data_IF_583154345959
#
_entry.id   IF_583154345959
#
_cell.length_a   1.000
_cell.length_b   1.000
_cell.length_c   1.000
_cell.angle_alpha   90.00
_cell.angle_beta   90.00
_cell.angle_gamma   90.00
#
_symmetry.space_group_name_H-M   'P 1'
#
loop_
_entity.id
_entity.type
_entity.pdbx_description
1 polymer ?
#
# COMPACT_ATOMS: atom_id res chain seq x y z
N UNK A 1 3.44 16.74 -11.07
CA UNK A 1 2.21 16.43 -11.99
C UNK A 1 1.68 17.99 -11.70
N UNK A 2 1.33 18.59 -13.07
CA UNK A 2 1.40 19.95 -12.47
C UNK A 2 0.02 20.20 -11.75
N UNK A 3 -0.26 20.98 -10.56
CA UNK A 3 -1.11 21.05 -10.11
C UNK A 3 -1.54 20.27 -8.89
N UNK A 4 -0.43 19.36 -8.30
CA UNK A 4 -0.56 19.11 -7.23
C UNK A 4 0.16 20.19 -5.89
N UNK A 5 -0.35 20.47 -5.29
CA UNK A 5 -0.30 21.14 -3.90
C UNK A 5 0.59 20.23 -3.16
N UNK A 6 2.03 20.66 -2.94
CA UNK A 6 2.77 19.94 -1.82
C UNK A 6 2.62 20.83 -0.72
N UNK A 7 2.15 20.73 0.45
CA UNK A 7 2.37 21.47 1.98
C UNK A 7 3.44 21.14 2.35
N UNK A 8 5.01 21.24 2.44
CA UNK A 8 6.02 21.32 3.37
C UNK A 8 5.78 22.12 4.17
N UNK A 9 5.36 21.25 5.44
CA UNK A 9 5.55 22.15 6.77
C UNK A 9 7.20 23.19 7.08
N UNK A 10 7.37 24.17 7.60
CA UNK A 10 8.54 24.51 7.60
C UNK A 10 9.52 24.33 9.29
N UNK A 11 8.97 23.26 9.73
CA UNK A 11 9.27 22.76 10.76
C UNK A 11 8.93 21.08 10.59
N UNK A 12 9.55 20.45 11.65
CA UNK A 12 9.75 18.97 11.31
C UNK A 12 8.64 18.80 12.33
N UNK A 13 7.70 17.56 11.91
CA UNK A 13 6.55 17.15 12.90
C UNK A 13 5.48 15.98 12.18
N UNK A 14 4.49 15.40 12.77
CA UNK A 14 3.48 14.58 12.01
C UNK A 14 2.71 14.69 11.29
N UNK A 15 2.26 14.54 10.40
CA UNK A 15 0.85 14.61 9.84
C UNK A 15 -0.06 13.22 10.78
N UNK A 16 -1.36 13.83 11.23
CA UNK A 16 -2.11 12.98 11.49
C UNK A 16 -3.70 12.93 10.80
N UNK A 17 -4.02 11.97 10.72
CA UNK A 17 -5.31 11.85 9.67
C UNK A 17 -6.45 11.51 10.99
N UNK A 18 -7.14 12.50 11.34
CA UNK A 18 -8.38 12.52 12.31
C UNK A 18 -9.37 11.29 12.20
N UNK A 19 -9.55 10.66 13.41
CA UNK A 19 -10.64 9.44 13.03
C UNK A 19 -11.89 9.62 14.07
N UNK A 20 -12.97 9.26 13.66
CA UNK A 20 -14.58 9.15 14.47
C UNK A 20 -13.76 9.00 15.85
N UNK A 21 -14.31 9.51 17.03
CA UNK A 21 -13.96 9.46 18.35
C UNK A 21 -12.18 9.77 18.84
N UNK A 22 -11.69 10.07 18.23
CA UNK A 22 -10.24 10.93 18.33
C UNK A 22 -10.60 11.83 19.55
N UNK A 23 -9.58 11.75 20.26
CA UNK A 23 -9.59 13.24 21.32
C UNK A 23 -8.50 13.83 21.68
N UNK A 24 -7.89 14.96 21.32
CA UNK A 24 -7.16 16.19 21.11
C UNK A 24 -6.09 15.45 21.93
N UNK A 25 -6.39 15.42 23.25
CA UNK A 25 -5.51 14.74 24.38
C UNK A 25 -4.78 13.26 24.32
N UNK A 26 -5.40 12.59 23.54
CA UNK A 26 -5.12 10.99 23.27
C UNK A 26 -3.75 11.23 22.05
N UNK A 27 -3.87 12.52 21.07
CA UNK A 27 -3.22 12.43 19.86
C UNK A 27 -2.22 13.00 20.30
N UNK A 28 -2.26 14.19 21.20
CA UNK A 28 -1.35 15.18 21.61
C UNK A 28 -0.07 14.24 22.22
N UNK A 29 -0.67 13.45 23.59
CA UNK A 29 -0.06 12.37 24.11
C UNK A 29 0.72 11.43 23.31
N UNK A 30 0.02 11.14 22.32
CA UNK A 30 0.90 9.95 21.45
C UNK A 30 1.94 10.26 21.04
N UNK A 31 1.96 11.73 20.61
CA UNK A 31 2.55 12.23 19.66
C UNK A 31 3.65 13.34 20.42
N UNK A 32 3.42 12.65 21.85
CA UNK A 32 4.24 13.87 22.96
C UNK A 32 4.72 15.30 22.82
N UNK A 33 3.50 15.68 22.20
CA UNK A 33 2.94 17.21 22.11
C UNK A 33 2.16 17.78 23.05
N UNK A 34 2.03 18.80 23.28
CA UNK A 34 0.47 19.09 23.85
C UNK A 34 -0.90 19.95 22.87
N UNK A 35 -1.87 19.94 23.38
CA UNK A 35 -2.76 20.26 22.23
C UNK A 35 -2.94 21.82 21.85
N UNK A 36 -1.87 22.31 22.65
CA UNK A 36 -1.97 24.07 22.06
C UNK A 36 -1.24 24.16 20.69
N UNK A 37 -0.06 22.76 20.52
CA UNK A 37 0.61 22.84 19.65
C UNK A 37 0.39 22.62 18.55
N UNK A 38 -1.02 21.81 18.48
CA UNK A 38 -1.73 21.14 17.64
C UNK A 38 -3.10 22.04 16.89
N UNK A 39 -3.58 22.73 18.09
CA UNK A 39 -4.56 23.82 17.74
C UNK A 39 -3.91 25.32 17.00
N UNK A 40 -2.76 25.47 17.50
CA UNK A 40 -2.48 27.06 17.29
C UNK A 40 -1.49 26.89 15.97
N UNK A 41 -1.01 25.92 15.28
CA UNK A 41 -0.81 25.66 14.43
C UNK A 41 -1.88 26.30 13.20
N UNK A 42 -0.99 27.48 12.74
CA UNK A 42 -1.91 27.69 11.39
C UNK A 42 -2.73 27.39 10.15
N UNK A 43 -1.74 26.11 10.03
CA UNK A 43 -2.21 25.54 8.67
C UNK A 43 -3.55 23.57 8.97
N UNK A 44 -3.46 24.20 10.40
CA UNK A 44 -4.26 23.32 10.57
C UNK A 44 -5.71 24.38 10.60
N UNK A 45 -5.87 25.28 10.82
CA UNK A 45 -7.34 25.97 10.75
C UNK A 45 -8.17 25.89 11.87
N UNK A 46 -7.34 24.97 12.56
CA UNK A 46 -8.23 24.46 13.98
C UNK A 46 -8.71 26.22 14.74
N UNK A 47 -10.08 26.27 15.57
CA UNK A 47 -10.28 27.12 16.62
C UNK A 47 -10.64 27.04 17.77
N UNK A 48 -9.96 27.02 18.59
CA UNK A 48 -10.23 26.75 20.30
C UNK A 48 -11.93 27.24 20.48
N UNK A 49 -12.46 28.47 20.28
CA UNK A 49 -14.32 28.31 20.30
C UNK A 49 -15.06 27.91 19.57
N UNK A 50 -15.27 26.88 18.54
CA UNK A 50 -15.10 25.98 17.72
C UNK A 50 -15.00 24.28 18.31
N UNK A 51 -14.07 24.10 18.70
CA UNK A 51 -13.29 22.97 18.88
C UNK A 51 -14.14 22.11 20.05
N UNK A 52 -14.61 22.60 21.05
CA UNK A 52 -15.41 21.72 21.95
C UNK A 52 -14.50 21.48 23.21
N UNK A 53 -14.68 20.05 23.40
CA UNK A 53 -14.27 19.54 24.48
C UNK A 53 -13.06 19.11 23.78
N UNK A 54 -11.98 18.76 24.17
CA UNK A 54 -10.35 17.83 23.61
C UNK A 54 -10.57 16.45 24.09
N UNK A 55 -11.69 16.11 24.71
CA UNK A 55 -11.87 14.50 24.90
C UNK A 55 -12.35 13.92 23.21
N UNK A 56 -13.52 14.93 22.86
CA UNK A 56 -14.32 14.43 21.80
C UNK A 56 -14.24 16.12 20.80
N UNK A 57 -13.25 16.76 20.41
CA UNK A 57 -12.97 17.56 19.66
C UNK A 57 -14.34 17.63 18.39
N UNK A 58 -14.55 18.78 17.92
CA UNK A 58 -15.44 18.89 16.59
C UNK A 58 -14.45 19.16 15.28
N UNK A 59 -13.96 18.26 15.16
CA UNK A 59 -12.61 17.80 13.93
C UNK A 59 -13.56 16.68 13.14
N UNK A 60 -13.72 17.13 11.69
CA UNK A 60 -14.08 16.15 11.39
C UNK A 60 -13.53 15.00 10.73
N UNK A 61 -13.92 13.87 10.88
CA UNK A 61 -13.29 12.42 10.57
C UNK A 61 -12.72 12.61 9.06
N UNK A 62 -11.37 11.93 9.10
CA UNK A 62 -10.50 12.33 7.64
C UNK A 62 -9.65 13.77 7.48
N UNK A 63 -10.13 14.63 8.73
CA UNK A 63 -9.38 15.89 8.21
C UNK A 63 -7.69 15.63 8.55
N UNK A 64 -6.45 16.37 8.06
CA UNK A 64 -5.32 16.14 8.21
C UNK A 64 -5.10 17.15 8.83
N UNK A 65 -4.64 16.74 10.16
CA UNK A 65 -4.03 17.58 11.17
C UNK A 65 -2.29 17.86 11.26
N UNK A 66 -1.67 18.76 11.20
CA UNK A 66 -0.08 18.65 11.14
C UNK A 66 0.40 19.09 12.42
N UNK A 67 0.94 17.95 13.57
CA UNK A 67 1.32 18.13 14.86
C UNK A 67 2.81 18.26 14.78
N UNK A 68 2.85 19.50 14.90
CA UNK A 68 4.39 20.41 14.69
C UNK A 68 5.46 19.91 16.04
N UNK A 69 6.49 19.10 15.75
CA UNK A 69 7.25 18.84 16.88
C UNK A 69 7.07 17.38 17.34
N UNK A 70 6.16 16.51 16.74
CA UNK A 70 5.88 15.53 16.79
C UNK A 70 6.59 14.24 16.73
N UNK A 71 6.74 13.74 17.71
CA UNK A 71 8.04 12.29 17.58
C UNK A 71 7.16 11.15 17.59
N UNK A 72 6.57 10.41 17.03
CA UNK A 72 6.26 9.15 16.64
C UNK A 72 6.93 8.90 15.46
N UNK A 73 6.46 7.38 15.28
CA UNK A 73 7.04 6.88 13.89
C UNK A 73 6.33 7.70 12.85
N UNK A 74 7.35 7.97 12.73
CA UNK A 74 7.16 8.70 10.95
C UNK A 74 6.18 7.23 9.97
N UNK A 75 5.00 6.78 9.88
CA UNK A 75 4.51 6.49 9.11
C UNK A 75 4.76 7.48 8.14
N UNK A 76 5.22 6.95 6.71
CA UNK A 76 5.62 7.81 5.72
C UNK A 76 4.80 9.09 5.22
N UNK A 77 5.65 9.76 4.97
CA UNK A 77 5.98 11.33 4.34
C UNK A 77 6.18 10.75 2.94
N UNK A 78 5.31 10.06 2.11
CA UNK A 78 4.87 10.04 0.72
C UNK A 78 3.80 10.86 0.72
N UNK A 79 3.44 11.47 -0.13
CA UNK A 79 1.74 12.36 -0.07
C UNK A 79 1.62 11.47 -0.53
N UNK A 80 -0.05 11.11 0.45
CA UNK A 80 -0.85 10.41 0.30
C UNK A 80 -1.78 10.91 -0.60
N UNK A 81 -1.84 11.04 -1.99
CA UNK A 81 -2.89 10.99 -3.34
C UNK A 81 -3.90 10.48 -2.89
N UNK A 82 -4.46 11.69 -3.27
CA UNK A 82 -6.00 11.19 -3.32
C UNK A 82 -5.94 10.48 -4.74
N UNK A 83 -6.50 9.19 -4.84
CA UNK A 83 -6.18 8.55 -6.53
C UNK A 83 -7.46 8.80 -7.46
N UNK A 84 -6.96 9.45 -8.05
CA UNK A 84 -8.09 9.90 -9.60
C UNK A 84 -8.99 8.74 -9.45
N UNK A 85 -8.56 7.51 -9.20
CA UNK A 85 -9.99 6.57 -9.29
C UNK A 85 -9.67 5.58 -7.81
N UNK A 86 -10.65 4.68 -7.57
CA UNK A 86 -10.30 4.22 -6.15
C UNK A 86 -9.25 2.83 -6.40
N UNK A 87 -8.80 2.36 -5.79
CA UNK A 87 -7.60 1.51 -5.53
C UNK A 87 -9.15 0.21 -5.25
N UNK A 88 -9.26 -0.77 -6.52
CA UNK A 88 -9.99 -1.89 -6.10
C UNK A 88 -8.43 -2.90 -6.89
N UNK A 89 -8.87 -4.60 -6.37
CA UNK A 89 -8.11 -5.88 -7.09
C UNK A 89 -9.29 -5.59 -8.08
N UNK A 90 -8.03 -6.75 -9.31
CA UNK A 90 -8.41 -6.88 -10.63
C UNK A 90 -8.92 -8.22 -10.00
N UNK A 91 -8.00 -9.27 -8.94
CA UNK A 91 -8.64 -10.28 -8.82
C UNK A 91 -10.40 -10.74 -7.75
N UNK A 92 -11.01 -11.45 -8.09
CA UNK A 92 -12.12 -11.59 -7.34
C UNK A 92 -12.00 -12.42 -5.94
N UNK A 93 -12.75 -12.21 -5.09
CA UNK A 93 -12.72 -13.21 -3.82
C UNK A 93 -12.58 -12.07 -3.06
N UNK A 94 -12.02 -12.81 -1.58
CA UNK A 94 -11.69 -11.87 -0.36
C UNK A 94 -10.74 -10.61 -0.56
N UNK A 95 -11.21 -9.84 -1.81
CA UNK A 95 -10.23 -8.56 -1.71
C UNK A 95 -10.45 -7.91 -1.04
N UNK A 96 -9.87 -6.87 -0.49
CA UNK A 96 -10.01 -5.42 0.21
C UNK A 96 -11.51 -4.62 -0.18
N UNK A 97 -11.61 -3.76 1.04
CA UNK A 97 -12.48 -2.62 0.53
C UNK A 97 -12.41 -1.81 -0.41
N UNK A 98 -13.58 -0.89 -0.97
CA UNK A 98 -12.48 0.45 -1.91
C UNK A 98 -11.81 1.36 -0.49
N UNK A 99 -10.95 1.69 -1.59
CA UNK A 99 -9.39 2.47 -0.87
C UNK A 99 -9.47 3.81 -2.03
N UNK A 100 -9.60 4.79 -1.33
CA UNK A 100 -9.57 6.49 -2.29
C UNK A 100 -8.41 6.94 -2.14
N UNK A 101 -7.00 6.80 -1.00
CA UNK A 101 -5.86 7.21 -0.74
C UNK A 101 -5.14 6.10 -1.14
N UNK A 102 -3.73 6.40 -1.54
CA UNK A 102 -2.49 6.05 -0.90
C UNK A 102 -1.46 5.98 -1.64
N UNK A 103 -0.40 5.25 -2.04
CA UNK A 103 0.39 5.66 -2.91
C UNK A 103 0.42 5.67 -4.37
N UNK A 104 1.31 6.08 -5.25
CA UNK A 104 1.36 6.22 -6.56
C UNK A 104 2.56 5.73 -7.53
N UNK A 105 2.63 3.91 -7.90
CA UNK A 105 3.75 3.75 -7.80
C UNK A 105 4.03 4.79 -9.60
N UNK A 106 5.25 4.84 -9.98
CA UNK A 106 6.41 5.10 -10.97
C UNK A 106 5.83 4.61 -12.03
N UNK A 107 5.67 3.51 -12.42
CA UNK A 107 5.20 2.72 -13.51
C UNK A 107 6.76 1.72 -14.28
N UNK A 108 7.82 1.87 -13.73
CA UNK A 108 8.93 1.27 -13.56
C UNK A 108 8.91 0.54 -12.74
N UNK A 109 9.19 -0.92 -12.51
CA UNK A 109 8.94 -2.43 -12.14
C UNK A 109 10.67 -2.99 -11.74
N UNK A 110 10.82 -3.22 -10.33
CA UNK A 110 11.71 -4.23 -10.34
C UNK A 110 11.49 -5.27 -9.68
N UNK A 111 12.49 -6.36 -9.64
CA UNK A 111 12.36 -7.80 -9.52
C UNK A 111 11.50 -8.01 -8.16
N UNK A 112 10.57 -9.02 -8.18
CA UNK A 112 9.57 -9.29 -6.98
C UNK A 112 10.68 -10.09 -5.88
N UNK A 113 11.95 -10.77 -6.30
CA UNK A 113 12.22 -11.58 -5.32
C UNK A 113 14.18 -10.93 -5.71
N UNK A 114 14.93 -11.93 -5.57
CA UNK A 114 16.55 -11.82 -5.39
C UNK A 114 16.60 -12.93 -6.49
N UNK A 115 15.78 -13.91 -6.29
CA UNK A 115 16.30 -14.86 -7.55
C UNK A 115 15.22 -14.12 -8.57
N UNK A 116 16.35 -15.05 -9.91
CA UNK A 116 15.39 -14.53 -11.33
C UNK A 116 15.49 -15.84 -11.97
N UNK A 117 15.41 -17.02 -11.32
CA UNK A 117 14.93 -18.04 -12.31
C UNK A 117 13.62 -18.50 -11.94
N UNK A 118 13.39 -18.96 -13.62
CA UNK A 118 11.73 -19.21 -13.75
C UNK A 118 11.92 -20.77 -13.16
N UNK A 119 10.96 -21.40 -12.57
CA UNK A 119 10.35 -22.38 -11.84
C UNK A 119 9.24 -22.80 -12.79
N UNK A 120 9.51 -23.58 -13.92
CA UNK A 120 8.49 -24.45 -14.76
C UNK A 120 8.05 -23.27 -15.50
N UNK A 121 7.01 -22.49 -15.44
CA UNK A 121 6.09 -21.73 -16.45
C UNK A 121 6.49 -20.40 -16.41
N UNK A 122 6.97 -20.38 -17.82
CA UNK A 122 6.68 -18.94 -18.34
C UNK A 122 6.01 -18.40 -18.86
N UNK A 123 5.36 -16.98 -18.96
CA UNK A 123 4.45 -16.29 -19.72
C UNK A 123 4.31 -16.63 -20.89
N UNK A 124 2.78 -17.23 -21.02
CA UNK A 124 2.18 -18.17 -22.18
C UNK A 124 0.52 -17.88 -22.27
N UNK A 125 0.20 -17.09 -23.06
CA UNK A 125 -1.07 -17.28 -23.41
C UNK A 125 -1.67 -17.95 -24.10
N UNK A 126 -0.50 -19.40 -24.69
CA UNK A 126 -1.52 -20.31 -25.24
C UNK A 126 -1.98 -21.14 -24.48
N UNK A 127 -0.81 -21.70 -23.15
CA UNK A 127 -1.16 -22.36 -22.15
C UNK A 127 -2.17 -21.96 -20.80
N UNK A 128 -2.67 -20.62 -21.71
CA UNK A 128 -3.28 -19.53 -20.21
C UNK A 128 -2.52 -19.17 -19.07
N UNK A 129 -1.19 -19.44 -18.95
CA UNK A 129 -0.23 -19.06 -17.55
C UNK A 129 0.26 -17.59 -18.11
N UNK A 130 -0.42 -16.68 -17.96
CA UNK A 130 -0.36 -15.23 -17.87
C UNK A 130 0.28 -14.61 -16.76
N UNK A 131 1.52 -15.36 -16.43
CA UNK A 131 2.18 -15.28 -15.02
C UNK A 131 4.17 -15.46 -15.36
N UNK A 132 4.93 -15.06 -14.92
CA UNK A 132 6.17 -16.08 -14.27
C UNK A 132 5.78 -16.56 -13.15
N UNK A 133 6.40 -17.84 -13.14
CA UNK A 133 6.86 -18.55 -11.93
C UNK A 133 8.15 -18.24 -11.42
N UNK A 134 8.57 -17.81 -10.06
CA UNK A 134 9.91 -17.10 -10.14
C UNK A 134 10.52 -18.62 -8.98
N UNK A 135 11.55 -19.27 -8.81
CA UNK A 135 11.62 -20.14 -7.91
C UNK A 135 12.39 -19.74 -7.02
N UNK A 136 12.45 -20.09 -5.78
CA UNK A 136 13.32 -19.90 -4.63
C UNK A 136 12.96 -20.61 -3.55
N UNK A 137 13.82 -20.30 -2.73
CA UNK A 137 13.64 -21.27 -1.04
C UNK A 137 12.55 -20.83 -0.15
N UNK A 138 11.58 -22.24 0.20
CA UNK A 138 10.47 -21.42 1.32
C UNK A 138 11.04 -20.20 1.69
N UNK A 139 9.84 -19.77 2.29
CA UNK A 139 10.10 -18.57 3.30
C UNK A 139 11.01 -17.34 3.03
N UNK A 140 11.95 -17.23 1.36
CA UNK A 140 12.30 -16.15 0.79
C UNK A 140 11.17 -14.94 0.77
N UNK A 141 12.27 -13.30 0.99
CA UNK A 141 11.18 -12.37 0.52
C UNK A 141 10.95 -12.27 -0.70
N UNK A 142 9.39 -11.46 -0.36
CA UNK A 142 8.79 -11.04 -1.68
C UNK A 142 8.84 -9.94 -1.33
N UNK A 143 8.87 -9.08 -2.28
CA UNK A 143 8.87 -7.10 -2.59
C UNK A 143 8.14 -7.23 -3.26
N UNK A 144 7.51 -5.45 -3.28
CA UNK A 144 6.58 -4.37 -3.95
C UNK A 144 7.64 -4.45 -5.07
N UNK A 145 7.07 -5.13 -6.50
CA UNK A 145 7.48 -4.08 -7.75
C UNK A 145 7.96 -2.65 -8.13
N UNK A 146 6.43 -1.94 -7.51
CA UNK A 146 6.41 -0.50 -7.29
C UNK A 146 5.78 0.08 -6.18
N UNK A 147 6.09 1.15 -6.12
CA UNK A 147 5.17 1.53 -5.09
C UNK A 147 3.23 1.57 -5.09
N UNK A 148 2.35 1.38 -4.36
CA UNK A 148 1.15 1.20 -4.11
C UNK A 148 0.43 1.05 -3.21
N UNK A 149 -0.81 0.29 -3.25
CA UNK A 149 -1.47 0.51 -2.13
C UNK A 149 -2.08 -1.28 -2.00
N UNK A 150 -1.74 -2.12 -1.24
CA UNK A 150 -2.17 -3.10 -0.74
C UNK A 150 -3.90 -3.39 -1.11
N UNK A 151 -4.48 -3.92 -2.17
CA UNK A 151 -5.96 -4.44 -2.72
C UNK A 151 -6.74 -6.00 -2.44
N UNK A 152 -5.53 -6.80 -2.25
CA UNK A 152 -6.27 -7.87 -1.54
C UNK A 152 -4.70 -8.48 -0.84
N UNK A 153 -5.08 -8.60 0.32
CA UNK A 153 -4.09 -9.83 1.49
C UNK A 153 -4.79 -10.76 1.81
N UNK A 154 -5.09 -11.85 1.46
CA UNK A 154 -5.80 -12.90 1.99
C UNK A 154 -5.74 -14.08 0.93
N UNK A 155 -5.81 -15.15 1.87
CA UNK A 155 -6.42 -16.61 0.85
C UNK A 155 -7.72 -16.91 -0.20
N UNK A 156 -6.60 -16.95 -1.41
CA UNK A 156 -7.49 -17.24 -3.01
C UNK A 156 -8.10 -18.57 -3.14
N UNK A 157 -9.19 -18.70 -3.07
CA UNK A 157 -9.59 -20.34 -3.39
C UNK A 157 -9.65 -20.69 -5.26
N UNK A 158 -9.19 -19.97 -5.71
CA UNK A 158 -9.09 -20.02 -7.27
C UNK A 158 -7.55 -20.61 -7.83
N UNK A 159 -6.82 -21.34 -6.66
CA UNK A 159 -5.60 -21.86 -6.95
C UNK A 159 -4.73 -20.88 -6.46
N UNK A 160 -4.69 -19.48 -6.40
CA UNK A 160 -3.80 -18.67 -5.70
C UNK A 160 -2.99 -18.68 -4.33
N UNK A 161 -3.72 -19.16 -3.88
CA UNK A 161 -3.55 -19.83 -2.60
C UNK A 161 -3.65 -18.17 -1.53
N UNK A 162 -2.59 -18.28 -0.73
CA UNK A 162 -1.56 -16.94 0.35
C UNK A 162 -1.85 -15.81 -0.96
N UNK A 163 -2.65 -14.81 -1.16
CA UNK A 163 -2.40 -14.13 -2.42
C UNK A 163 -2.16 -12.38 -2.05
N UNK A 164 -1.30 -11.53 -2.26
CA UNK A 164 -1.50 -9.93 -2.39
C UNK A 164 -1.45 -9.31 -3.68
N UNK A 165 -2.04 -8.25 -3.97
CA UNK A 165 -2.14 -7.66 -4.93
C UNK A 165 -2.36 -5.95 -4.69
N UNK A 166 -0.90 -5.85 -5.77
CA UNK A 166 -0.51 -4.19 -5.51
C UNK A 166 -1.44 -3.41 -6.22
N UNK A 167 -2.44 -2.22 -6.26
CA UNK A 167 -3.23 -1.34 -7.06
C UNK A 167 -1.94 -0.25 -6.94
N UNK A 168 -1.06 0.13 -8.32
CA UNK A 168 -0.19 0.86 -8.07
C UNK A 168 -0.39 2.58 -9.20
N UNK A 169 -2.02 2.38 -8.98
CA UNK A 169 -3.05 3.92 -9.02
C UNK A 169 -2.17 4.73 -10.38
N UNK A 170 -1.58 4.05 -11.47
CA UNK A 170 -1.13 4.67 -12.52
C UNK A 170 -1.70 3.33 -13.64
N UNK A 171 -2.45 3.17 -13.57
CA UNK A 171 -3.02 2.15 -14.67
C UNK A 171 -2.56 0.55 -14.43
N UNK A 172 -1.65 0.55 -13.03
CA UNK A 172 -0.85 -1.01 -13.06
C UNK A 172 -1.29 -1.79 -12.04
N UNK A 173 -1.51 -3.09 -12.13
CA UNK A 173 -1.38 -3.64 -10.55
C UNK A 173 -0.29 -5.01 -10.54
N UNK A 174 -0.15 -5.32 -9.32
CA UNK A 174 0.66 -6.43 -8.95
C UNK A 174 0.21 -7.26 -8.49
N UNK A 175 0.48 -8.84 -8.79
CA UNK A 175 -0.43 -10.24 -8.17
C UNK A 175 0.81 -11.19 -7.77
N UNK A 176 1.09 -11.16 -6.86
CA UNK A 176 1.70 -12.10 -5.34
C UNK A 176 0.84 -13.57 -5.38
N UNK A 177 1.37 -14.42 -5.84
CA UNK A 177 0.59 -15.80 -4.90
C UNK A 177 1.76 -16.68 -4.72
N UNK A 178 1.07 -18.34 -4.23
CA UNK A 178 1.68 -19.06 -3.45
C UNK A 178 2.43 -18.98 -2.23
N UNK A 179 2.30 -17.40 -1.68
CA UNK A 179 3.03 -17.08 -0.62
C UNK A 179 2.83 -17.80 0.78
N UNK A 180 3.99 -18.41 0.85
CA UNK A 180 3.90 -18.86 2.72
C UNK A 180 3.15 -18.10 3.84
N UNK A 181 3.31 -16.93 3.69
CA UNK A 181 2.72 -15.64 4.32
C UNK A 181 3.06 -14.32 4.30
N UNK A 182 2.51 -13.30 4.42
CA UNK A 182 2.07 -12.09 4.19
C UNK A 182 2.28 -10.76 5.28
N UNK A 183 3.42 -10.42 5.23
CA UNK A 183 3.77 -8.94 6.54
C UNK A 183 2.88 -7.52 6.04
N UNK A 184 2.43 -7.58 5.27
CA UNK A 184 1.26 -6.65 3.87
C UNK A 184 0.08 -6.78 4.19
N UNK A 185 -0.76 -5.82 4.61
CA UNK A 185 -2.28 -6.18 4.92
C UNK A 185 -3.02 -5.09 3.64
N UNK A 186 -4.16 -5.42 3.82
CA UNK A 186 -5.42 -4.71 2.93
C UNK A 186 -5.49 -3.35 3.69
N UNK A 187 -5.51 -1.69 2.31
CA UNK A 187 -5.47 -0.53 2.67
C UNK A 187 -3.87 -0.55 3.52
N UNK A 188 -2.65 -0.93 3.78
CA UNK A 188 -1.48 -0.61 3.65
C UNK A 188 -0.63 -0.02 2.40
N UNK A 189 0.20 1.11 2.27
CA UNK A 189 0.93 1.97 1.69
C UNK A 189 1.53 0.85 1.16
N UNK A 190 2.86 0.39 0.42
CA UNK A 190 3.77 -0.15 0.04
C UNK A 190 4.97 0.62 -0.67
N UNK A 191 6.10 0.29 -0.42
CA UNK A 191 7.22 1.36 -1.19
C UNK A 191 7.48 0.31 -2.20
N UNK A 192 8.36 0.93 -3.36
CA UNK A 192 8.92 0.03 -4.48
C UNK A 192 10.35 -0.42 -3.67
N UNK A 193 10.56 -1.96 -4.14
CA UNK A 193 11.54 -2.67 -3.24
C UNK A 193 11.25 -3.15 -1.34
N UNK A 194 10.11 -2.59 -0.89
CA UNK A 194 9.71 -3.03 0.00
C UNK A 194 8.92 -4.22 0.44
N UNK A 195 9.52 -5.25 1.25
CA UNK A 195 9.12 -6.35 1.85
C UNK A 195 7.36 -6.78 2.01
N UNK A 196 6.86 -7.33 1.12
CA UNK A 196 5.52 -7.83 1.42
C UNK A 196 5.11 -8.94 1.52
N UNK A 197 5.82 -10.17 1.78
CA UNK A 197 5.25 -11.18 2.02
C UNK A 197 6.75 -12.26 1.81
N UNK A 198 6.38 -13.56 1.81
CA UNK A 198 7.29 -14.81 1.95
C UNK A 198 6.77 -15.54 0.85
N UNK A 199 7.92 -16.13 0.20
CA UNK A 199 7.89 -17.10 -0.88
C UNK A 199 7.17 -18.47 -0.42
N UNK A 200 6.21 -19.19 -0.85
CA UNK A 200 5.49 -20.41 -0.71
C UNK A 200 4.87 -20.98 -1.61
N UNK A 201 4.33 -21.95 -1.64
CA UNK A 201 4.01 -23.22 -2.07
C UNK A 201 2.51 -23.71 -1.84
N UNK A 202 1.53 -22.67 -1.58
CA UNK A 202 0.49 -22.38 -1.01
C UNK A 202 -0.49 -22.34 -2.45
N UNK A 203 -2.12 -23.01 -2.53
CA UNK A 203 -3.20 -23.02 -3.18
C UNK A 203 -2.37 -24.05 -4.17
N UNK A 204 -2.54 -23.96 -5.40
CA UNK A 204 -2.45 -24.82 -6.61
C UNK A 204 -0.79 -24.36 -7.14
N UNK A 205 0.13 -25.30 -6.31
CA UNK A 205 1.82 -25.41 -6.80
C UNK A 205 1.98 -26.48 -6.48
N UNK A 206 2.77 -26.90 -7.25
CA UNK A 206 3.70 -28.03 -7.23
C UNK A 206 5.08 -28.08 -6.39
N UNK A 207 5.86 -26.79 -5.96
CA UNK A 207 6.69 -26.39 -5.02
C UNK A 207 7.10 -25.04 -4.97
N UNK A 208 7.95 -24.99 -4.25
CA UNK A 208 7.80 -23.43 -3.96
C UNK A 208 8.85 -22.72 -5.21
N UNK A 209 7.76 -21.24 -5.02
CA UNK A 209 7.70 -20.81 -5.96
C UNK A 209 7.01 -19.12 -5.95
N UNK A 210 7.58 -18.14 -6.30
CA UNK A 210 6.39 -17.03 -6.57
C UNK A 210 5.59 -16.67 -7.69
N UNK A 211 4.59 -17.24 -7.89
CA UNK A 211 3.37 -17.30 -8.72
C UNK A 211 3.15 -14.99 -9.16
N UNK A 212 4.04 -14.92 -9.91
CA UNK A 212 3.63 -13.20 -10.63
C UNK A 212 3.29 -13.09 -11.69
N UNK A 213 1.88 -12.09 -11.42
CA UNK A 213 1.79 -11.64 -12.71
C UNK A 213 2.05 -9.86 -12.39
N UNK A 214 1.64 -9.16 -13.66
CA UNK A 214 1.75 -7.92 -14.04
C UNK A 214 0.51 -7.57 -15.05
N UNK A 215 -0.38 -6.37 -14.58
CA UNK A 215 -1.79 -6.30 -15.04
C UNK A 215 -1.81 -4.53 -15.43
N UNK A 216 -1.88 -4.66 -16.44
CA UNK A 216 -2.41 -3.34 -17.10
C UNK A 216 -3.91 -3.14 -17.12
N UNK A 217 -4.15 -1.99 -16.89
CA UNK A 217 -5.73 -2.03 -17.02
C UNK A 217 -6.33 -1.64 -18.33
N UNK A 218 -5.23 -1.13 -19.70
CA UNK A 218 -5.72 -1.02 -20.55
C UNK A 218 -5.03 -2.53 -21.83
N UNK A 219 -4.37 -3.14 -21.10
CA UNK A 219 -4.11 -4.56 -21.85
C UNK A 219 -4.40 -5.67 -21.02
N UNK A 220 -4.52 -5.78 -19.47
CA UNK A 220 -4.80 -6.64 -18.90
C UNK A 220 -3.77 -7.52 -18.57
N UNK A 221 -3.43 -8.92 -18.31
CA UNK A 221 -2.38 -9.46 -18.14
C UNK A 221 -1.35 -9.67 -18.84
N UNK A 222 -0.11 -8.87 -18.69
CA UNK A 222 1.41 -9.06 -19.82
C UNK A 222 2.65 -9.58 -19.58
N UNK A 223 3.12 -9.72 -20.30
CA UNK A 223 4.61 -10.75 -19.79
C UNK A 223 5.19 -9.71 -18.86
N UNK A 224 5.41 -9.80 -17.78
CA UNK A 224 6.32 -9.29 -16.93
C UNK A 224 7.58 -9.10 -17.28
N UNK A 225 8.68 -10.05 -18.01
CA UNK A 225 9.74 -9.61 -18.37
C UNK A 225 9.90 -8.82 -19.27
N UNK A 226 8.94 -8.33 -19.97
CA UNK A 226 8.93 -6.94 -20.80
C UNK A 226 9.12 -5.58 -19.97
N UNK A 227 9.08 -5.57 -18.90
CA UNK A 227 8.62 -4.56 -17.43
C UNK A 227 9.77 -4.96 -16.70
N UNK A 228 9.75 -5.56 -15.89
CA UNK A 228 10.79 -6.05 -14.94
C UNK A 228 12.40 -5.36 -15.76
N UNK A 229 13.21 -4.43 -14.87
CA UNK A 229 14.65 -4.10 -14.72
C UNK A 229 15.30 -4.93 -13.36
#
# INVERSE_FOLDING_TARGET
YPGVVILIPPIDGAVYKWNTGDGLNGVSEFYNVTPDVIIDWPANQLNRETLGDFAMPNIEAGTLVFIPGGSGAFTDWLPMYTREEPAKSSISGSACGIITYGYVGSGTFVWPTVSREISGFNYSPETNHKAIDIGGALGSPVYAVDAGVIVYSNWNEMGYGNLIVIDHGNGWQSVYAHLNDYVKFCGENVEQGQQIGMLGSTGNSTGPHLHFELRSLQHGAVNPWDFLQ
#
